data_IF_744699444286
#
_entry.id   IF_744699444286
#
_cell.length_a   1.000
_cell.length_b   1.000
_cell.length_c   1.000
_cell.angle_alpha   90.00
_cell.angle_beta   90.00
_cell.angle_gamma   90.00
#
_symmetry.space_group_name_H-M   'P 1'
#
loop_
_entity.id
_entity.type
_entity.pdbx_description
1 polymer ?
#
# COMPACT_ATOMS: atom_id res chain seq x y z
N UNK A 1 -21.77 20.62 3.38
CA UNK A 1 -19.98 21.39 3.38
C UNK A 1 -19.31 20.74 3.24
N UNK A 2 -19.09 20.65 1.55
CA UNK A 2 -17.74 20.45 1.12
C UNK A 2 -16.85 20.29 2.32
N UNK A 3 -16.45 18.41 2.93
CA UNK A 3 -15.56 18.24 4.16
C UNK A 3 -14.33 18.48 3.42
N UNK A 4 -13.31 19.14 4.00
CA UNK A 4 -11.74 19.40 3.55
C UNK A 4 -10.92 18.43 4.41
N UNK A 5 -9.70 18.07 3.90
CA UNK A 5 -8.87 17.07 4.65
C UNK A 5 -7.71 17.28 4.66
N UNK A 6 -7.21 17.13 5.65
CA UNK A 6 -5.37 17.46 6.05
C UNK A 6 -5.07 15.94 5.88
N UNK A 7 -3.93 16.13 5.54
CA UNK A 7 -3.01 15.09 5.12
C UNK A 7 -2.72 13.61 6.06
N UNK A 8 -2.80 14.19 7.87
CA UNK A 8 -2.45 13.41 8.69
C UNK A 8 -3.80 13.27 9.36
N UNK A 9 -4.79 13.06 8.40
CA UNK A 9 -6.28 13.07 8.77
C UNK A 9 -6.79 11.54 8.06
N UNK A 10 -6.13 11.47 6.99
CA UNK A 10 -6.24 10.04 6.30
C UNK A 10 -5.48 9.19 6.47
N UNK A 11 -6.67 8.38 7.57
CA UNK A 11 -5.86 6.82 7.81
C UNK A 11 -6.14 5.82 6.87
N UNK A 12 -5.33 4.58 7.12
CA UNK A 12 -5.00 3.29 6.40
C UNK A 12 -6.72 2.86 6.71
N UNK A 13 -7.07 2.71 5.16
CA UNK A 13 -8.81 2.55 4.85
C UNK A 13 -9.87 3.25 5.34
N UNK A 14 -9.28 4.89 6.16
CA UNK A 14 -10.37 5.30 5.71
C UNK A 14 -10.15 6.50 5.08
N UNK A 15 -10.42 6.49 3.50
CA UNK A 15 -10.84 7.25 2.53
C UNK A 15 -11.79 7.79 2.24
N UNK A 16 -12.01 9.16 1.97
CA UNK A 16 -13.60 9.50 1.52
C UNK A 16 -14.09 8.30 0.31
N UNK A 17 -15.32 8.38 0.19
CA UNK A 17 -16.52 7.94 -0.98
C UNK A 17 -15.56 8.64 -2.70
N UNK A 18 -15.40 7.42 -3.32
CA UNK A 18 -14.73 7.95 -3.94
C UNK A 18 -15.58 8.75 -5.07
N UNK A 19 -15.46 10.16 -5.62
CA UNK A 19 -16.31 10.36 -6.68
C UNK A 19 -16.68 9.70 -8.26
N UNK A 20 -17.28 10.35 -8.71
CA UNK A 20 -17.31 9.35 -9.84
C UNK A 20 -15.78 8.96 -10.79
N UNK A 21 -15.24 9.72 -10.78
CA UNK A 21 -14.03 10.08 -11.83
C UNK A 21 -12.77 9.00 -10.94
N UNK A 22 -12.94 9.07 -9.68
CA UNK A 22 -12.43 7.79 -8.97
C UNK A 22 -12.75 6.29 -9.23
N UNK A 23 -13.87 6.30 -9.48
CA UNK A 23 -14.71 5.53 -9.50
C UNK A 23 -13.94 4.62 -11.46
N UNK A 24 -14.11 5.61 -12.02
CA UNK A 24 -13.91 5.02 -13.30
C UNK A 24 -12.21 4.72 -13.57
N UNK A 25 -11.15 6.14 -12.52
CA UNK A 25 -9.98 5.03 -12.81
C UNK A 25 -9.65 4.00 -12.20
N UNK A 26 -10.66 3.06 -10.99
CA UNK A 26 -10.58 2.53 -10.18
C UNK A 26 -10.80 1.51 -11.90
N UNK A 27 -11.68 1.46 -12.11
CA UNK A 27 -11.90 0.47 -13.32
C UNK A 27 -11.57 0.07 -14.07
N UNK A 28 -10.86 1.67 -14.99
CA UNK A 28 -9.65 1.43 -15.46
C UNK A 28 -8.72 0.77 -15.30
N UNK A 29 -8.27 0.86 -13.79
CA UNK A 29 -6.72 0.44 -13.21
C UNK A 29 -6.90 -1.14 -13.13
N UNK A 30 -8.40 -1.44 -12.84
CA UNK A 30 -8.56 -3.14 -12.79
C UNK A 30 -8.73 -4.02 -14.01
N UNK A 31 -9.42 -2.85 -15.46
CA UNK A 31 -8.87 -3.47 -16.35
C UNK A 31 -7.50 -3.89 -17.12
N UNK A 32 -6.75 -2.72 -16.83
CA UNK A 32 -5.05 -2.77 -16.90
C UNK A 32 -4.60 -3.88 -16.23
N UNK A 33 -4.94 -4.51 -15.40
CA UNK A 33 -4.30 -5.01 -14.10
C UNK A 33 -4.74 -6.11 -14.67
N UNK A 34 -5.97 -6.56 -15.29
CA UNK A 34 -6.25 -8.21 -15.52
C UNK A 34 -5.65 -8.24 -17.09
N UNK A 35 -5.70 -7.16 -17.95
CA UNK A 35 -4.47 -7.34 -19.52
C UNK A 35 -3.03 -7.72 -18.89
N UNK A 36 -2.84 -7.44 -17.83
CA UNK A 36 -1.35 -7.52 -17.56
C UNK A 36 -1.42 -9.37 -17.18
N UNK A 37 -2.43 -9.66 -16.17
CA UNK A 37 -2.29 -11.25 -15.95
C UNK A 37 -2.58 -11.97 -17.15
N UNK A 38 -3.68 -11.75 -18.21
CA UNK A 38 -3.68 -12.27 -19.68
C UNK A 38 -2.49 -12.35 -20.46
N UNK A 39 -1.41 -11.04 -20.42
CA UNK A 39 0.01 -11.18 -21.12
C UNK A 39 0.67 -11.65 -20.16
N UNK A 40 0.34 -12.38 -19.18
CA UNK A 40 1.82 -13.24 -18.40
C UNK A 40 1.73 -14.64 -19.31
N UNK A 41 2.75 -14.92 -20.20
CA UNK A 41 3.00 -16.36 -20.90
C UNK A 41 1.81 -16.54 -21.72
N UNK A 42 1.19 -15.36 -21.94
CA UNK A 42 0.30 -15.51 -23.37
C UNK A 42 0.89 -16.26 -24.40
N UNK A 43 0.51 -17.53 -25.17
CA UNK A 43 0.52 -17.81 -26.33
C UNK A 43 -0.22 -17.55 -27.40
N UNK A 44 -0.59 -16.69 -28.74
CA UNK A 44 -0.96 -16.26 -28.93
C UNK A 44 -0.03 -16.62 -30.62
N UNK A 45 -1.06 -15.85 -31.77
CA UNK A 45 -0.08 -15.76 -33.27
C UNK A 45 0.43 -15.01 -33.12
N UNK A 46 1.28 -14.81 -33.82
CA UNK A 46 1.71 -13.41 -34.73
C UNK A 46 1.07 -12.16 -35.19
N UNK A 47 0.25 -12.48 -35.78
CA UNK A 47 -0.70 -11.48 -36.27
C UNK A 47 -1.74 -11.00 -35.04
N UNK A 48 -2.26 -11.97 -34.15
CA UNK A 48 -2.72 -11.10 -32.87
C UNK A 48 -1.94 -10.35 -31.75
N UNK A 49 -0.71 -10.55 -31.84
CA UNK A 49 -0.03 -9.87 -31.22
C UNK A 49 0.12 -8.64 -31.72
N UNK A 50 0.56 -8.93 -33.11
CA UNK A 50 0.36 -7.74 -33.29
C UNK A 50 -0.47 -6.39 -33.58
N UNK A 51 -2.03 -6.94 -33.39
CA UNK A 51 -2.96 -6.64 -33.06
C UNK A 51 -3.39 -5.73 -32.03
N UNK A 52 -2.62 -6.22 -31.13
CA UNK A 52 -2.84 -6.02 -29.75
C UNK A 52 -1.56 -5.09 -29.37
N UNK A 53 -0.69 -5.23 -29.86
CA UNK A 53 0.47 -3.70 -29.92
C UNK A 53 -0.11 -2.36 -30.45
N UNK A 54 -0.85 -2.79 -31.23
CA UNK A 54 -1.49 -1.64 -31.99
C UNK A 54 -2.66 -0.90 -31.66
N UNK A 55 -3.48 -1.85 -31.02
CA UNK A 55 -4.38 -1.22 -29.91
C UNK A 55 -4.16 -0.71 -28.77
N UNK A 56 -3.02 -0.91 -28.19
CA UNK A 56 -2.05 -0.67 -26.70
C UNK A 56 -2.10 0.21 -27.27
N UNK A 57 -0.96 1.21 -28.30
CA UNK A 57 -0.30 2.17 -29.14
C UNK A 57 -1.70 3.11 -29.27
N UNK A 58 -2.84 2.90 -29.46
CA UNK A 58 -3.50 3.82 -30.25
C UNK A 58 -4.15 4.35 -28.64
N UNK A 59 -4.41 3.45 -27.52
CA UNK A 59 -4.73 3.80 -26.49
C UNK A 59 -3.75 4.85 -25.56
N UNK A 60 -2.73 4.32 -25.56
CA UNK A 60 -1.18 5.11 -25.38
C UNK A 60 -1.43 6.39 -25.66
N UNK A 61 -1.56 6.53 -27.16
CA UNK A 61 -1.43 7.97 -28.15
C UNK A 61 -2.92 8.70 -27.40
N UNK A 62 -4.05 8.50 -27.34
CA UNK A 62 -5.34 9.14 -26.72
C UNK A 62 -5.33 9.68 -25.43
N UNK A 63 -4.19 9.00 -24.62
CA UNK A 63 -3.90 9.34 -23.27
C UNK A 63 -3.04 10.12 -23.05
N UNK A 64 -1.93 9.96 -24.04
CA UNK A 64 -0.92 11.34 -23.99
C UNK A 64 -1.79 12.54 -24.21
N UNK A 65 -2.47 12.63 -25.16
CA UNK A 65 -3.28 13.81 -25.08
C UNK A 65 -4.21 14.87 -24.04
N UNK A 66 -3.78 13.83 -22.87
CA UNK A 66 -4.71 14.69 -21.38
C UNK A 66 -3.26 14.52 -20.79
N UNK A 67 -3.39 15.84 -19.81
CA UNK A 67 -2.44 15.90 -18.69
C UNK A 67 -2.80 15.26 -17.82
N UNK A 68 -1.40 15.34 -16.64
CA UNK A 68 -1.40 14.46 -15.34
C UNK A 68 -1.82 15.56 -14.50
N UNK A 69 -2.71 15.20 -13.17
CA UNK A 69 -3.02 15.86 -11.83
C UNK A 69 -1.68 16.30 -11.48
N UNK A 70 -1.26 17.58 -10.79
CA UNK A 70 -0.01 18.11 -10.23
C UNK A 70 0.04 17.49 -8.70
N UNK A 71 0.92 16.31 -8.66
CA UNK A 71 1.25 15.90 -7.55
C UNK A 71 1.49 17.20 -5.81
N UNK A 72 2.13 18.17 -6.23
CA UNK A 72 2.57 18.23 -5.29
C UNK A 72 1.74 19.45 -4.81
N UNK A 73 0.83 19.95 -5.65
CA UNK A 73 -0.45 20.90 -6.04
C UNK A 73 -0.96 20.44 -4.95
N UNK A 74 -1.38 18.62 -5.16
CA UNK A 74 -2.29 17.96 -4.41
C UNK A 74 -1.78 18.01 -2.99
N UNK A 75 -0.82 17.88 -2.67
CA UNK A 75 0.02 17.42 -1.39
C UNK A 75 0.20 18.91 -0.81
N UNK A 76 0.34 20.21 -1.18
CA UNK A 76 0.32 21.10 -0.87
C UNK A 76 -0.99 21.59 -0.12
N UNK A 77 -2.03 20.96 -0.69
CA UNK A 77 -3.32 21.30 -0.21
C UNK A 77 -3.96 20.68 1.27
N UNK A 78 -3.31 19.37 0.81
CA UNK A 78 -3.80 18.15 2.10
C UNK A 78 -2.86 18.66 3.03
N UNK A 79 -1.80 19.28 3.32
CA UNK A 79 -0.94 20.12 4.24
C UNK A 79 -0.76 21.04 4.41
N UNK A 80 -2.19 21.65 4.02
CA UNK A 80 -3.08 23.01 4.75
C UNK A 80 -4.14 22.73 5.34
N UNK A 81 -4.64 21.24 4.76
CA UNK A 81 -6.36 21.35 5.41
C UNK A 81 -7.24 21.25 4.75
N UNK A 82 -6.89 22.17 3.14
CA UNK A 82 -7.47 22.45 2.14
C UNK A 82 -7.69 21.21 1.03
N UNK A 83 -7.58 20.25 1.39
CA UNK A 83 -7.68 19.44 0.35
C UNK A 83 -9.10 18.44 0.18
N UNK A 84 -9.41 18.45 -0.95
CA UNK A 84 -10.92 17.63 -1.56
C UNK A 84 -10.48 16.22 -1.29
N UNK A 85 -11.85 15.23 -1.45
CA UNK A 85 -12.09 14.14 -1.11
C UNK A 85 -11.14 12.86 -2.45
N UNK A 86 -11.20 14.38 -3.61
CA UNK A 86 -10.40 13.95 -5.07
C UNK A 86 -8.60 13.76 -4.68
N UNK A 87 -8.35 14.61 -4.03
CA UNK A 87 -6.81 14.96 -3.51
C UNK A 87 -6.39 14.04 -2.53
N UNK A 88 -7.56 13.40 -2.20
CA UNK A 88 -7.13 12.16 -1.00
C UNK A 88 -7.38 10.88 -2.16
N UNK A 89 -7.99 10.83 -2.61
CA UNK A 89 -8.10 9.51 -3.89
C UNK A 89 -6.75 9.76 -4.75
N UNK A 90 -6.66 10.86 -5.14
CA UNK A 90 -5.25 10.64 -6.50
C UNK A 90 -4.34 10.74 -5.50
N UNK A 91 -4.08 10.36 -4.08
CA UNK A 91 -2.77 10.09 -3.47
C UNK A 91 -2.63 8.93 -3.22
N UNK A 92 -3.83 8.14 -2.69
CA UNK A 92 -3.79 7.32 -2.44
C UNK A 92 -4.31 5.76 -3.07
N UNK A 93 -5.07 6.30 -4.66
CA UNK A 93 -5.50 5.12 -5.76
C UNK A 93 -4.68 5.12 -6.58
N UNK A 94 -2.94 5.69 -6.42
CA UNK A 94 -2.11 5.11 -7.68
C UNK A 94 -0.85 4.68 -6.72
N UNK A 95 -0.95 4.49 -5.46
CA UNK A 95 0.01 4.13 -4.52
C UNK A 95 0.59 2.04 -5.09
N UNK A 96 1.62 2.07 -4.95
CA UNK A 96 2.51 0.49 -5.47
C UNK A 96 1.74 -0.34 -4.29
N UNK A 97 0.96 -1.77 -5.06
CA UNK A 97 0.04 -2.20 -4.00
C UNK A 97 -0.80 -2.35 -2.87
N UNK A 98 -1.43 -0.84 -2.89
CA UNK A 98 -2.26 -0.56 -2.04
C UNK A 98 -3.67 0.30 -2.76
N UNK A 99 -3.20 1.01 -4.03
CA UNK A 99 -3.74 1.77 -5.16
C UNK A 99 -4.93 0.86 -5.86
N UNK A 100 -5.92 1.19 -5.46
CA UNK A 100 -7.24 0.48 -6.43
C UNK A 100 -7.30 1.03 -7.68
N UNK A 101 -6.48 1.77 -8.47
CA UNK A 101 -6.41 2.31 -9.25
C UNK A 101 -5.34 2.32 -9.91
N UNK A 102 -3.84 1.56 -9.63
CA UNK A 102 -3.00 1.25 -9.95
C UNK A 102 -2.93 -0.10 -10.42
N UNK A 103 -2.39 -0.74 -11.80
CA UNK A 103 -2.20 -1.70 -12.37
C UNK A 103 -1.25 -2.33 -11.92
N UNK A 104 -0.52 -1.96 -11.32
CA UNK A 104 0.93 -2.28 -10.94
C UNK A 104 0.72 -3.22 -8.92
N UNK A 105 -0.45 -3.03 -8.48
CA UNK A 105 -1.13 -3.05 -7.69
C UNK A 105 -2.04 -4.88 -7.19
N UNK A 106 -1.46 -5.75 -6.62
CA UNK A 106 -2.60 -6.19 -6.26
C UNK A 106 -3.20 -5.70 -5.59
N UNK A 107 -4.77 -6.19 -5.03
CA UNK A 107 -5.07 -5.41 -4.24
C UNK A 107 -4.74 -5.38 -2.35
N UNK A 108 -3.40 -5.13 -2.10
CA UNK A 108 -3.28 -5.19 -0.96
C UNK A 108 -4.18 -4.08 -0.09
N UNK A 109 -5.17 -4.82 0.75
CA UNK A 109 -6.43 -3.99 2.06
C UNK A 109 -5.62 -3.90 2.80
N UNK A 110 -5.21 -2.86 3.74
CA UNK A 110 -4.73 -2.50 4.37
C UNK A 110 -5.86 -1.85 5.42
N UNK A 111 -6.28 -2.20 7.14
CA UNK A 111 -7.19 -1.42 7.86
C UNK A 111 -6.16 -1.67 8.84
N UNK A 112 -7.36 -0.93 10.08
CA UNK A 112 -6.28 -0.61 11.47
C UNK A 112 -7.83 -1.34 12.49
N UNK A 113 -7.07 -2.03 13.46
CA UNK A 113 -8.05 -3.38 14.17
C UNK A 113 -7.17 -2.90 15.90
N UNK A 114 -8.01 -1.77 16.38
CA UNK A 114 -7.80 -1.46 17.53
C UNK A 114 -6.17 -0.67 17.58
N UNK A 115 -5.34 -1.58 17.87
CA UNK A 115 -3.91 -0.70 17.58
C UNK A 115 -2.81 -1.75 16.65
N UNK A 116 -3.75 -2.47 16.55
CA UNK A 116 -2.81 -3.18 14.96
C UNK A 116 -2.78 -3.32 13.60
N UNK A 117 -2.71 -2.86 12.50
CA UNK A 117 -2.20 -2.88 11.88
C UNK A 117 -2.44 -3.81 10.75
N UNK A 118 -3.40 -4.36 10.13
CA UNK A 118 -3.74 -5.63 9.23
C UNK A 118 -3.62 -5.48 7.60
N UNK A 119 -3.40 -5.92 7.01
CA UNK A 119 -3.63 -6.17 5.77
C UNK A 119 -4.06 -7.87 4.71
N UNK A 120 -4.40 -7.78 4.00
CA UNK A 120 -4.96 -9.12 3.45
C UNK A 120 -4.62 -8.22 1.52
N UNK A 121 -3.98 -9.85 0.64
CA UNK A 121 -3.90 -9.62 -0.48
C UNK A 121 -4.20 -10.95 -0.71
N UNK A 122 -4.51 -10.81 -2.54
CA UNK A 122 -3.92 -12.50 -3.28
C UNK A 122 -3.20 -11.74 -4.55
N UNK A 123 -2.17 -12.29 -4.08
CA UNK A 123 -1.24 -12.31 -5.52
C UNK A 123 -1.31 -13.39 -6.60
N UNK A 124 -1.21 -12.56 -7.74
CA UNK A 124 -1.20 -13.17 -9.11
C UNK A 124 -0.41 -13.72 -9.36
N UNK A 125 0.06 -13.98 -10.81
CA UNK A 125 1.02 -14.33 -11.44
C UNK A 125 1.96 -13.12 -11.81
N UNK A 126 1.82 -12.06 -11.53
CA UNK A 126 2.78 -10.79 -11.82
C UNK A 126 3.88 -10.96 -11.00
N UNK A 127 3.45 -11.86 -9.80
CA UNK A 127 4.02 -11.16 -8.51
C UNK A 127 5.25 -12.45 -8.32
N UNK A 128 4.71 -13.47 -8.87
CA UNK A 128 5.58 -14.61 -9.04
C UNK A 128 6.92 -14.32 -8.94
N UNK A 129 8.05 -14.88 -8.19
CA UNK A 129 9.69 -15.35 -8.25
C UNK A 129 9.61 -16.86 -8.33
N UNK A 130 9.86 -17.34 -7.35
CA UNK A 130 10.29 -18.83 -7.55
C UNK A 130 8.66 -19.09 -7.82
N UNK A 131 8.46 -20.45 -8.60
CA UNK A 131 7.59 -21.40 -8.72
C UNK A 131 6.91 -21.10 -8.03
N UNK A 132 5.21 -20.77 -8.69
CA UNK A 132 3.83 -21.01 -7.43
C UNK A 132 4.38 -20.32 -6.21
N UNK A 133 5.41 -19.21 -6.45
CA UNK A 133 5.58 -18.71 -4.98
C UNK A 133 5.66 -16.85 -5.43
N UNK A 134 4.84 -16.28 -4.06
CA UNK A 134 5.31 -14.73 -4.57
C UNK A 134 6.72 -14.56 -4.67
N UNK A 135 7.21 -13.42 -4.98
CA UNK A 135 8.33 -13.02 -5.18
C UNK A 135 8.79 -12.68 -3.61
N UNK A 136 10.17 -12.64 -2.82
CA UNK A 136 10.65 -12.26 -1.61
C UNK A 136 10.19 -10.71 -1.59
N UNK A 137 10.74 -10.12 -2.84
CA UNK A 137 11.17 -8.76 -2.44
C UNK A 137 9.72 -7.74 -2.97
N UNK A 138 8.46 -8.50 -3.46
CA UNK A 138 7.13 -8.07 -3.11
C UNK A 138 6.41 -7.97 -1.90
N UNK A 139 6.57 -9.59 -0.95
CA UNK A 139 6.27 -9.19 0.57
C UNK A 139 6.92 -8.20 1.08
N UNK A 140 8.39 -8.25 0.90
CA UNK A 140 9.26 -7.19 1.67
C UNK A 140 8.81 -5.35 1.31
N UNK A 141 8.12 -5.57 0.45
CA UNK A 141 7.29 -4.34 -0.29
C UNK A 141 6.18 -3.91 0.28
N UNK A 142 5.19 -4.85 0.86
CA UNK A 142 4.12 -5.02 1.10
C UNK A 142 4.31 -4.97 2.97
N UNK A 143 5.37 -5.92 3.43
CA UNK A 143 6.08 -5.35 4.90
C UNK A 143 6.13 -4.10 5.46
N UNK A 144 6.92 -3.42 4.46
CA UNK A 144 7.04 -1.66 4.52
C UNK A 144 6.19 -1.12 4.58
N UNK A 145 5.17 -1.07 3.66
CA UNK A 145 3.95 -0.57 3.94
C UNK A 145 3.10 -0.66 4.88
N UNK A 146 3.04 -2.02 4.87
CA UNK A 146 1.66 -2.31 6.15
C UNK A 146 2.37 -1.79 7.45
N UNK A 147 4.08 -1.97 7.65
CA UNK A 147 4.55 -1.45 8.71
C UNK A 147 4.24 0.16 9.21
N UNK A 148 4.66 0.74 8.42
CA UNK A 148 4.86 2.33 8.03
C UNK A 148 3.23 2.56 8.38
N UNK A 149 2.46 2.05 8.28
CA UNK A 149 0.70 2.28 9.04
C UNK A 149 0.64 2.56 10.05
N UNK A 150 1.76 1.85 11.05
CA UNK A 150 1.91 1.73 12.38
C UNK A 150 1.95 3.31 12.77
N UNK A 151 2.54 4.09 11.62
CA UNK A 151 2.23 5.58 12.29
C UNK A 151 1.37 6.05 12.29
N UNK A 152 0.08 5.75 11.76
CA UNK A 152 -1.44 6.26 12.45
C UNK A 152 -1.69 6.45 13.63
N UNK A 153 -0.96 5.70 14.30
CA UNK A 153 -0.98 5.83 16.12
C UNK A 153 -0.40 7.04 16.52
N UNK A 154 0.51 7.20 16.06
CA UNK A 154 1.42 8.98 16.54
C UNK A 154 1.27 9.94 15.90
N UNK A 155 1.73 10.92 16.33
CA UNK A 155 1.36 12.52 15.95
C UNK A 155 2.86 13.17 14.43
N UNK A 156 3.48 12.19 14.90
CA UNK A 156 5.19 12.28 14.10
C UNK A 156 4.63 10.99 12.55
N UNK A 157 5.69 11.64 11.29
CA UNK A 157 6.17 10.83 10.47
C UNK A 157 7.60 10.58 10.50
N UNK A 158 7.79 9.57 9.96
CA UNK A 158 9.16 9.01 9.74
C UNK A 158 9.00 8.33 8.16
N UNK A 159 10.85 8.30 8.28
CA UNK A 159 11.43 7.33 7.03
C UNK A 159 11.83 6.53 7.58
N UNK A 160 11.24 4.93 6.84
CA UNK A 160 11.81 3.79 6.75
C UNK A 160 13.32 3.82 7.12
N UNK A 161 14.00 3.59 8.40
CA UNK A 161 15.36 3.59 8.60
C UNK A 161 16.06 2.07 8.07
N UNK A 162 15.48 1.01 9.08
CA UNK A 162 15.71 -0.35 8.80
C UNK A 162 14.47 -1.02 8.89
N UNK A 163 14.43 -2.17 7.73
CA UNK A 163 13.96 -3.18 7.90
C UNK A 163 14.69 -4.45 7.64
N UNK A 164 14.51 -5.24 8.31
CA UNK A 164 15.34 -6.72 8.95
C UNK A 164 13.84 -8.07 8.62
N UNK A 165 14.15 -8.94 7.18
CA UNK A 165 12.63 -9.43 6.96
C UNK A 165 13.39 -10.78 7.12
N UNK A 166 12.97 -12.12 7.79
CA UNK A 166 13.15 -13.46 7.70
C UNK A 166 11.74 -14.41 7.25
N UNK A 167 12.07 -14.63 5.77
CA UNK A 167 11.43 -15.56 4.94
C UNK A 167 11.54 -17.57 5.93
N UNK A 168 10.46 -17.47 6.22
CA UNK A 168 10.20 -19.25 7.35
C UNK A 168 9.61 -20.12 6.28
N UNK A 169 8.92 -19.37 5.37
CA UNK A 169 8.31 -20.70 4.47
C UNK A 169 7.94 -19.65 3.36
N UNK A 170 7.55 -20.21 2.34
CA UNK A 170 7.29 -19.70 0.72
C UNK A 170 5.44 -19.53 0.76
N UNK A 171 5.87 -18.17 1.07
CA UNK A 171 4.11 -17.44 0.45
C UNK A 171 4.08 -18.21 -1.24
N UNK A 172 2.65 -18.40 -1.22
CA UNK A 172 2.27 -19.23 -2.13
C UNK A 172 1.21 -18.38 -3.04
N UNK A 173 0.91 -18.32 -4.36
CA UNK A 173 0.54 -17.23 -5.45
C UNK A 173 -1.32 -17.58 -5.50
N UNK A 174 -2.27 -17.11 -5.87
CA UNK A 174 -3.52 -17.32 -5.58
C UNK A 174 -4.00 -17.85 -4.67
N UNK A 175 -3.04 -17.67 -3.45
CA UNK A 175 -4.07 -17.58 -1.89
C UNK A 175 -4.25 -16.38 -1.31
N UNK A 176 -4.67 -16.21 -0.39
CA UNK A 176 -5.29 -14.84 0.70
C UNK A 176 -3.78 -15.37 1.51
N UNK A 177 -3.54 -14.22 1.59
CA UNK A 177 -2.41 -13.42 2.32
C UNK A 177 -2.46 -12.74 3.42
N UNK A 178 -2.63 -13.09 4.88
CA UNK A 178 -3.00 -11.90 5.88
C UNK A 178 -1.54 -11.66 6.45
N UNK A 179 -1.63 -10.35 6.88
CA UNK A 179 -0.43 -9.18 7.01
C UNK A 179 -1.12 -8.42 8.80
N UNK A 180 0.07 -8.69 9.57
CA UNK A 180 -0.06 -7.69 10.71
C UNK A 180 1.05 -7.06 11.34
N UNK A 181 1.08 -5.96 11.44
CA UNK A 181 1.93 -5.06 11.97
C UNK A 181 1.61 -4.86 13.48
N UNK A 182 2.70 -4.55 14.33
CA UNK A 182 2.21 -3.65 15.74
C UNK A 182 3.78 -2.62 15.50
N UNK A 183 3.15 -1.94 16.40
CA UNK A 183 4.29 -0.38 16.79
C UNK A 183 4.70 -1.09 18.48
N UNK A 184 5.63 -1.16 18.63
CA UNK A 184 6.69 -2.38 19.98
C UNK A 184 7.19 -1.30 20.68
N UNK A 185 7.75 -0.19 20.03
CA UNK A 185 8.24 0.98 21.36
C UNK A 185 8.44 2.17 20.02
N UNK A 186 8.61 3.32 21.05
CA UNK A 186 9.15 4.67 20.85
C UNK A 186 10.20 5.17 21.74
N UNK A 187 11.08 5.86 21.05
CA UNK A 187 12.27 5.96 21.36
C UNK A 187 13.16 7.00 21.02
N UNK A 188 12.69 8.40 21.48
CA UNK A 188 12.74 9.99 20.63
C UNK A 188 12.51 9.80 19.54
N UNK A 189 13.21 9.69 17.98
CA UNK A 189 13.03 9.94 17.04
C UNK A 189 12.61 8.70 16.12
N UNK A 190 12.82 7.24 16.84
CA UNK A 190 13.06 6.17 16.19
C UNK A 190 11.31 5.14 16.97
N UNK A 191 10.56 5.06 15.98
CA UNK A 191 9.55 3.90 16.19
C UNK A 191 10.18 2.38 15.42
N UNK A 192 9.74 1.60 15.89
CA UNK A 192 10.26 0.47 16.25
C UNK A 192 8.81 -0.04 15.90
N UNK A 193 8.40 -1.39 15.01
CA UNK A 193 7.64 -2.06 14.90
C UNK A 193 7.84 -3.39 14.38
N UNK A 194 6.68 -4.14 14.39
CA UNK A 194 7.18 -6.19 13.71
C UNK A 194 5.89 -6.20 12.81
N UNK A 195 6.28 -6.76 12.38
CA UNK A 195 5.48 -7.25 10.69
C UNK A 195 5.52 -8.58 11.17
N UNK A 196 4.51 -9.29 10.70
CA UNK A 196 4.55 -10.85 10.19
C UNK A 196 3.43 -11.24 8.93
N UNK A 197 4.04 -12.05 8.24
CA UNK A 197 2.65 -12.67 7.28
C UNK A 197 2.34 -13.96 7.50
N UNK A 198 1.43 -14.30 6.97
CA UNK A 198 0.28 -15.17 7.66
C UNK A 198 -0.33 -16.08 6.21
N UNK A 199 -0.31 -17.45 6.01
CA UNK A 199 -1.05 -18.30 5.14
C UNK A 199 -1.52 -19.05 5.62
N UNK A 200 -3.00 -19.29 5.69
CA UNK A 200 -3.68 -20.34 6.48
C UNK A 200 -3.61 -20.56 7.95
N UNK A 201 -3.53 -19.33 8.27
CA UNK A 201 -3.06 -19.05 10.17
C UNK A 201 -1.66 -19.78 10.24
N UNK A 202 -0.67 -19.77 9.38
CA UNK A 202 0.71 -19.75 9.66
C UNK A 202 1.73 -19.21 9.33
N UNK A 203 2.48 -18.61 10.07
CA UNK A 203 3.59 -17.16 10.28
C UNK A 203 4.59 -17.74 8.89
N UNK A 204 4.33 -17.12 7.43
CA UNK A 204 6.16 -17.68 6.88
C UNK A 204 6.68 -16.99 7.05
N UNK A 205 6.19 -15.43 7.28
CA UNK A 205 7.47 -14.54 7.22
C UNK A 205 7.42 -13.61 8.49
N UNK A 206 8.47 -13.20 9.47
CA UNK A 206 8.47 -12.29 10.20
C UNK A 206 9.61 -10.97 9.74
N UNK A 207 9.55 -9.98 10.03
CA UNK A 207 9.72 -8.54 10.17
C UNK A 207 9.81 -8.14 11.51
N UNK A 208 10.99 -6.91 11.24
CA UNK A 208 10.85 -5.94 12.17
C UNK A 208 11.72 -4.79 11.71
N UNK A 209 11.23 -3.62 11.99
CA UNK A 209 11.43 -2.25 11.24
C UNK A 209 11.58 -1.28 12.09
N UNK A 210 12.16 0.25 11.82
CA UNK A 210 13.17 1.06 12.28
C UNK A 210 12.06 2.32 11.19
N UNK A 211 11.33 3.53 12.08
CA UNK A 211 11.12 4.44 11.06
C UNK A 211 11.58 5.76 12.18
N UNK A 212 12.36 6.33 10.86
CA UNK A 212 12.95 7.71 11.46
C UNK A 212 12.40 9.20 11.86
N UNK A 213 12.12 9.76 12.45
CA UNK A 213 11.24 10.80 11.99
C UNK A 213 12.34 12.12 11.57
N UNK A 214 12.04 12.64 10.69
CA UNK A 214 13.03 14.02 10.54
C UNK A 214 12.29 15.37 11.28
N UNK A 215 11.21 15.32 12.13
CA UNK A 215 10.45 16.45 12.68
C UNK A 215 10.25 15.91 14.43
N UNK A 216 11.31 15.94 15.34
CA UNK A 216 11.06 15.44 16.46
C UNK A 216 11.06 14.35 16.71
N UNK A 217 10.30 14.26 18.41
CA UNK A 217 10.16 12.99 19.13
C UNK A 217 9.00 12.18 18.41
N UNK A 218 8.63 11.12 18.76
CA UNK A 218 7.15 10.62 18.45
C UNK A 218 6.22 10.57 19.53
N UNK A 219 5.14 10.69 19.58
CA UNK A 219 4.65 10.95 20.27
C UNK A 219 3.07 10.13 19.98
N UNK A 220 2.39 9.09 21.06
CA UNK A 220 1.00 8.80 20.49
C UNK A 220 0.26 9.70 20.52
N UNK A 221 -0.45 9.13 19.52
CA UNK A 221 -2.20 10.28 19.93
C UNK A 221 -2.63 10.13 20.78
N UNK A 222 -3.64 10.38 21.47
CA UNK A 222 -4.19 10.58 22.86
C UNK A 222 -5.00 8.97 22.66
N UNK A 223 -5.84 9.03 21.59
CA UNK A 223 -6.82 7.52 21.45
C UNK A 223 -5.76 6.31 21.77
N UNK A 224 -4.76 6.14 21.69
CA UNK A 224 -3.91 5.51 21.61
C UNK A 224 -2.83 5.04 22.80
N UNK A 225 -2.96 6.52 23.75
CA UNK A 225 -2.17 6.27 24.78
C UNK A 225 -2.11 4.89 25.71
N UNK A 226 -3.14 4.62 25.83
CA UNK A 226 -3.37 2.58 26.56
C UNK A 226 -2.24 1.85 25.85
N UNK A 227 -2.10 2.22 24.56
CA UNK A 227 -1.66 1.07 23.77
C UNK A 227 -0.19 0.69 23.50
N UNK A 228 0.60 1.85 24.63
CA UNK A 228 1.79 1.72 25.09
C UNK A 228 2.25 0.02 25.49
N UNK A 229 3.24 -0.68 24.87
CA UNK A 229 3.59 -1.83 25.17
C UNK A 229 4.32 -1.65 26.69
N UNK A 230 3.67 -2.46 27.69
CA UNK A 230 4.20 -2.69 28.93
C UNK A 230 6.35 -3.09 29.06
N UNK A 231 6.45 -2.10 29.13
CA UNK A 231 7.91 -2.25 29.54
C UNK A 231 8.50 -3.81 30.45
N UNK A 232 8.59 -4.39 29.88
CA UNK A 232 8.98 -6.07 30.69
C UNK A 232 10.49 -5.50 30.93
N UNK A 233 10.65 -4.57 32.06
CA UNK A 233 12.49 -4.74 32.66
C UNK A 233 12.77 -6.07 32.48
N UNK A 234 14.02 -6.89 31.80
CA UNK A 234 14.54 -7.66 31.90
C UNK A 234 15.38 -7.30 32.87
#
# INVERSE_FOLDING_TARGET
MSDTYHFRDIRVAETPAPSERARLHRTLGAELLALNEQLLRLDAPQAELQGYIDQVRRLRQDMQSHGQRDYNAILQRLLRGEGSGDDVTDLVDFEILSGKASPMSPPLELWLDGDVVRGRATFGMAFQGPPGRVHGGVIALALDMLMAKTQDLVKQIGMTGTLNIRYLAGTPIHTPVDFEARLIQLERRKLRCEGKVLVNGQQTVAAEGIWISAHGDYVYKPEYAESQPVVTED
#
